data_IF_164041894662
#
_entry.id   IF_164041894662
#
_cell.length_a   1.000
_cell.length_b   1.000
_cell.length_c   1.000
_cell.angle_alpha   90.00
_cell.angle_beta   90.00
_cell.angle_gamma   90.00
#
_symmetry.space_group_name_H-M   'P 1'
#
loop_
_entity.id
_entity.type
_entity.pdbx_description
1 polymer ?
#
# COMPACT_ATOMS: atom_id res chain seq x y z
N UNK A 1 -16.03 -29.36 24.17
CA UNK A 1 -14.60 -28.78 24.36
C UNK A 1 -14.30 -29.70 25.20
N UNK A 2 -13.24 -30.04 24.81
CA UNK A 2 -11.70 -31.08 25.63
C UNK A 2 -11.06 -30.23 25.93
N UNK A 3 -11.37 -29.97 27.64
CA UNK A 3 -10.74 -29.44 28.37
C UNK A 3 -8.98 -29.44 28.00
N UNK A 4 -8.59 -28.82 27.56
CA UNK A 4 -7.06 -28.83 27.37
C UNK A 4 -6.20 -28.87 28.76
N UNK A 5 -5.62 -29.54 28.69
CA UNK A 5 -4.42 -29.77 30.12
C UNK A 5 -2.84 -29.22 29.76
N UNK A 6 -2.50 -29.11 30.84
CA UNK A 6 -1.19 -28.17 30.73
C UNK A 6 0.23 -29.20 30.44
N UNK A 7 -0.29 -30.36 30.34
CA UNK A 7 0.41 -31.44 29.89
C UNK A 7 0.67 -31.48 28.34
N UNK A 8 -0.54 -31.33 27.63
CA UNK A 8 -1.18 -31.18 26.20
C UNK A 8 -0.39 -29.64 25.71
N UNK A 9 -0.47 -28.81 26.52
CA UNK A 9 -0.22 -27.37 26.13
C UNK A 9 1.37 -27.26 26.07
N UNK A 10 2.33 -28.60 26.88
CA UNK A 10 3.73 -28.29 27.21
C UNK A 10 4.30 -29.17 25.56
N UNK A 11 3.75 -30.03 25.46
CA UNK A 11 3.40 -31.27 24.34
C UNK A 11 3.55 -30.50 23.42
N UNK A 12 2.24 -29.53 23.22
CA UNK A 12 2.21 -28.83 21.61
C UNK A 12 2.99 -27.99 21.28
N UNK A 13 4.04 -27.12 22.24
CA UNK A 13 4.81 -26.05 22.50
C UNK A 13 6.28 -26.53 22.18
N UNK A 14 6.80 -27.77 22.46
CA UNK A 14 7.82 -28.63 22.16
C UNK A 14 7.89 -29.34 21.35
N UNK A 15 6.62 -29.59 20.44
CA UNK A 15 6.54 -29.86 19.03
C UNK A 15 6.62 -29.11 18.33
N UNK A 16 6.20 -28.14 18.16
CA UNK A 16 6.86 -26.54 17.38
C UNK A 16 8.05 -26.30 17.41
N UNK A 17 8.45 -26.65 18.53
CA UNK A 17 10.02 -26.06 18.68
C UNK A 17 10.41 -26.87 18.47
N UNK A 18 10.70 -28.13 18.29
CA UNK A 18 10.99 -29.19 17.25
C UNK A 18 11.23 -29.07 16.07
N UNK A 19 9.98 -29.50 15.64
CA UNK A 19 10.12 -28.96 14.25
C UNK A 19 10.55 -27.93 13.72
N UNK A 20 10.50 -26.85 14.41
CA UNK A 20 11.38 -25.32 13.78
C UNK A 20 13.12 -25.75 13.92
N UNK A 21 13.99 -26.29 14.68
CA UNK A 21 14.54 -26.91 14.88
C UNK A 21 15.17 -28.12 14.07
N UNK A 22 14.19 -28.88 13.66
CA UNK A 22 14.48 -29.72 12.49
C UNK A 22 14.44 -29.20 11.10
N UNK A 23 14.16 -28.00 11.12
CA UNK A 23 14.11 -27.16 9.68
C UNK A 23 12.47 -27.51 9.27
N UNK A 24 11.50 -28.66 9.44
CA UNK A 24 10.27 -28.69 9.14
C UNK A 24 9.56 -27.51 8.87
N UNK A 25 9.56 -26.75 10.18
CA UNK A 25 8.57 -25.59 10.44
C UNK A 25 9.61 -24.07 10.23
N UNK A 26 9.25 -23.85 8.92
CA UNK A 26 9.59 -22.25 8.98
C UNK A 26 8.78 -21.30 9.68
N UNK A 27 9.91 -20.33 10.07
CA UNK A 27 8.49 -18.98 11.08
C UNK A 27 8.56 -17.99 10.06
N UNK A 28 8.68 -17.78 9.08
CA UNK A 28 8.44 -17.20 7.75
C UNK A 28 7.84 -18.04 7.03
N UNK A 29 7.57 -19.28 6.80
CA UNK A 29 5.84 -19.72 6.25
C UNK A 29 4.77 -19.45 7.44
N UNK A 30 5.11 -19.76 8.52
CA UNK A 30 4.30 -19.54 9.87
C UNK A 30 3.50 -17.76 9.44
N UNK A 31 4.56 -17.37 9.34
CA UNK A 31 3.71 -15.64 9.55
C UNK A 31 2.99 -15.45 8.05
N UNK A 32 3.53 -16.13 7.07
CA UNK A 32 2.82 -16.07 5.76
C UNK A 32 1.75 -16.59 5.85
N UNK A 33 1.78 -17.82 6.33
CA UNK A 33 0.03 -18.31 6.17
C UNK A 33 -0.82 -17.25 7.28
N UNK A 34 -0.33 -17.01 8.70
CA UNK A 34 -1.00 -16.30 9.33
C UNK A 34 -1.34 -14.78 8.89
N UNK A 35 -0.47 -14.54 7.90
CA UNK A 35 -1.36 -13.11 7.08
C UNK A 35 -2.49 -13.60 6.06
N UNK A 36 -2.26 -14.91 5.69
CA UNK A 36 -2.95 -15.31 4.49
C UNK A 36 -4.30 -15.95 5.43
N UNK A 37 -4.37 -16.51 6.44
CA UNK A 37 -5.48 -16.81 7.53
C UNK A 37 -6.07 -15.29 8.09
N UNK A 38 -5.87 -14.71 8.27
CA UNK A 38 -5.74 -12.88 8.39
C UNK A 38 -6.57 -12.68 7.42
N UNK A 39 -5.61 -12.57 6.15
CA UNK A 39 -6.87 -11.87 5.14
C UNK A 39 -8.07 -12.78 4.70
N UNK A 40 -8.18 -14.40 5.07
CA UNK A 40 -9.21 -15.06 4.86
C UNK A 40 -10.43 -14.58 5.83
N UNK A 41 -9.82 -14.55 6.99
CA UNK A 41 -11.04 -14.11 8.43
C UNK A 41 -11.23 -12.34 8.08
N UNK A 42 -11.08 -11.31 7.61
CA UNK A 42 -10.74 -9.97 8.09
C UNK A 42 -10.77 -9.36 6.44
N UNK A 43 -10.46 -9.89 5.56
CA UNK A 43 -9.90 -9.40 4.54
C UNK A 43 -11.45 -8.71 3.16
N UNK A 44 -12.38 -9.67 3.85
CA UNK A 44 -14.05 -9.70 3.29
C UNK A 44 -14.57 -8.84 4.56
N UNK A 45 -15.73 -7.77 4.39
CA UNK A 45 -16.59 -7.22 5.12
C UNK A 45 -17.64 -7.14 4.71
N UNK A 46 -18.42 -8.22 5.56
CA UNK A 46 -20.15 -8.31 5.14
C UNK A 46 -21.35 -7.27 5.46
N UNK A 47 -20.90 -5.99 6.22
CA UNK A 47 -21.40 -5.40 6.36
C UNK A 47 -21.99 -4.91 7.84
N UNK A 48 -23.05 -4.18 7.93
CA UNK A 48 -23.73 -4.42 9.52
C UNK A 48 -24.22 -5.50 10.46
N UNK A 49 -24.41 -6.93 9.87
CA UNK A 49 -24.68 -8.07 9.90
C UNK A 49 -23.61 -8.92 10.24
N UNK A 50 -22.29 -8.72 10.43
CA UNK A 50 -21.04 -9.21 10.20
C UNK A 50 -20.67 -9.21 11.88
N UNK A 51 -20.37 -10.09 12.21
CA UNK A 51 -19.63 -10.36 13.92
C UNK A 51 -18.37 -9.69 13.68
N UNK A 52 -17.58 -9.53 12.92
CA UNK A 52 -16.56 -8.43 12.88
C UNK A 52 -16.68 -7.00 12.54
N UNK A 53 -17.88 -6.42 12.74
CA UNK A 53 -18.06 -5.23 12.42
C UNK A 53 -17.26 -4.57 12.86
N UNK A 54 -17.52 -4.31 14.02
CA UNK A 54 -16.91 -2.83 14.95
C UNK A 54 -15.50 -2.84 14.56
N UNK A 55 -14.77 -4.11 14.70
CA UNK A 55 -13.54 -3.84 14.37
C UNK A 55 -12.89 -3.75 13.10
N UNK A 56 -13.37 -3.91 12.18
CA UNK A 56 -13.97 -3.40 10.92
C UNK A 56 -13.46 -1.76 11.11
N UNK A 57 -14.60 -1.04 11.86
CA UNK A 57 -14.65 0.13 12.03
C UNK A 57 -13.56 1.32 12.46
N UNK A 58 -13.06 0.40 13.60
CA UNK A 58 -12.19 0.51 14.18
C UNK A 58 -10.58 0.70 13.55
N UNK A 59 -10.56 -0.49 13.15
CA UNK A 59 -9.13 -0.69 12.04
C UNK A 59 -9.10 0.48 10.98
N UNK A 60 -10.45 0.94 10.01
CA UNK A 60 -11.00 1.81 9.40
C UNK A 60 -10.29 2.91 9.80
N UNK A 61 -10.73 3.44 10.79
CA UNK A 61 -10.85 4.82 11.60
C UNK A 61 -9.04 5.05 12.00
N UNK A 62 -8.35 3.83 12.42
CA UNK A 62 -7.27 4.07 12.74
C UNK A 62 -6.18 3.65 11.02
N UNK A 63 -6.39 3.21 10.39
CA UNK A 63 -6.20 2.99 8.91
C UNK A 63 -6.19 4.50 8.44
N UNK A 64 -7.42 5.05 8.24
CA UNK A 64 -7.66 6.99 7.81
C UNK A 64 -6.84 7.53 8.65
N UNK A 65 -6.54 7.60 9.89
CA UNK A 65 -5.66 8.42 10.80
C UNK A 65 -4.31 8.43 10.66
N UNK A 66 -3.66 7.48 9.96
CA UNK A 66 -3.07 6.58 9.53
C UNK A 66 -1.90 7.20 8.08
N UNK A 67 -3.37 7.66 7.05
CA UNK A 67 -3.51 8.09 5.47
C UNK A 67 -3.46 7.08 4.66
N UNK A 68 -4.22 5.96 5.03
CA UNK A 68 -4.15 4.91 4.45
C UNK A 68 -4.58 5.11 2.91
N UNK A 69 -5.36 6.44 2.90
CA UNK A 69 -5.93 6.55 1.33
C UNK A 69 -5.34 7.93 1.15
N UNK A 70 -5.52 8.34 -0.25
CA UNK A 70 -5.46 10.01 0.26
C UNK A 70 -6.70 10.39 0.07
N UNK A 71 -6.49 11.74 0.22
CA UNK A 71 -7.76 12.96 0.52
C UNK A 71 -8.76 12.58 -0.85
N UNK A 72 -8.31 12.80 -2.11
CA UNK A 72 -8.84 12.43 -3.22
C UNK A 72 -9.83 11.02 -3.27
N UNK A 73 -8.82 10.27 -3.09
CA UNK A 73 -9.42 8.48 -3.09
C UNK A 73 -10.72 9.04 -2.02
N UNK A 74 -10.47 9.86 -0.66
CA UNK A 74 -11.52 9.78 0.30
C UNK A 74 -12.64 10.14 -0.16
N UNK A 75 -12.46 10.87 -1.15
CA UNK A 75 -13.38 11.84 -1.71
C UNK A 75 -14.32 11.74 -2.44
N UNK A 76 -13.71 10.40 -3.37
CA UNK A 76 -14.34 9.67 -4.55
C UNK A 76 -15.17 8.49 -3.74
N UNK A 77 -14.12 7.86 -2.57
CA UNK A 77 -15.54 7.22 -1.86
C UNK A 77 -16.71 7.35 -1.13
N UNK A 78 -16.26 8.84 -0.16
CA UNK A 78 -17.45 9.59 0.00
C UNK A 78 -18.79 9.91 -0.95
N UNK A 79 -18.44 10.27 -2.22
CA UNK A 79 -19.22 10.09 -3.29
C UNK A 79 -20.19 9.23 -3.65
N UNK A 80 -19.31 7.20 -3.47
CA UNK A 80 -20.26 6.49 -3.79
C UNK A 80 -20.65 6.21 -2.55
N UNK A 81 -20.43 6.57 -1.18
CA UNK A 81 -21.26 6.20 -0.02
C UNK A 81 -22.72 6.94 -0.26
N UNK A 82 -22.90 8.19 -0.70
CA UNK A 82 -24.05 9.25 -1.22
C UNK A 82 -24.84 8.73 -1.78
N UNK A 83 -24.08 8.38 -3.43
CA UNK A 83 -24.93 7.66 -3.96
C UNK A 83 -25.14 6.52 -3.78
N UNK A 84 -24.81 5.34 -2.81
CA UNK A 84 -25.68 4.50 -1.88
C UNK A 84 -26.85 4.88 -1.11
N UNK A 85 -26.44 5.73 -0.52
CA UNK A 85 -27.94 6.30 0.34
C UNK A 85 -28.66 6.82 -0.50
N UNK A 86 -28.72 6.81 -2.20
CA UNK A 86 -29.49 7.78 -3.00
C UNK A 86 -29.63 9.19 -2.79
N UNK A 87 -28.25 9.51 -2.59
CA UNK A 87 -28.15 11.39 -2.47
C UNK A 87 -28.25 11.46 -4.20
N UNK A 88 -28.78 12.56 -4.61
CA UNK A 88 -28.68 12.76 -5.96
C UNK A 88 -27.39 13.77 -6.28
N UNK A 89 -26.72 12.60 -7.37
CA UNK A 89 -25.51 13.29 -7.81
C UNK A 89 -25.83 14.61 -7.94
N UNK A 90 -24.92 15.80 -7.89
CA UNK A 90 -25.41 16.74 -8.25
C UNK A 90 -24.85 17.26 -9.61
N UNK A 91 -25.97 17.00 -10.59
CA UNK A 91 -25.75 17.46 -11.77
C UNK A 91 -25.19 18.74 -11.88
N UNK A 92 -24.13 19.10 -12.55
CA UNK A 92 -23.47 20.63 -12.54
C UNK A 92 -23.90 21.61 -12.89
N UNK A 93 -24.26 23.21 -12.29
CA UNK A 93 -25.57 23.96 -12.32
C UNK A 93 -24.73 23.86 -13.96
N UNK A 94 -26.81 24.38 -14.77
CA UNK A 94 -26.09 24.42 -16.21
C UNK A 94 -25.15 26.11 -16.32
N UNK A 95 -24.99 26.74 -15.13
CA UNK A 95 -24.23 28.29 -14.91
C UNK A 95 -22.64 27.93 -14.87
N UNK A 96 -22.02 26.42 -14.59
CA UNK A 96 -20.67 25.62 -14.05
C UNK A 96 -20.27 25.24 -15.84
N UNK A 97 -21.21 25.07 -16.82
CA UNK A 97 -21.02 24.83 -18.17
C UNK A 97 -20.69 25.37 -18.99
N UNK A 98 -19.30 25.63 -19.27
CA UNK A 98 -19.06 26.69 -20.15
C UNK A 98 -20.05 26.61 -21.57
N UNK A 99 -20.07 27.99 -21.90
CA UNK A 99 -21.25 28.32 -23.13
C UNK A 99 -20.73 27.28 -24.30
N UNK A 100 -21.88 27.20 -24.97
CA UNK A 100 -21.61 25.95 -26.30
C UNK A 100 -20.80 26.92 -26.94
N UNK A 101 -19.52 26.51 -27.60
CA UNK A 101 -18.87 26.83 -28.55
C UNK A 101 -19.03 27.27 -29.34
N UNK A 102 -19.18 28.56 -29.43
CA UNK A 102 -19.89 29.05 -30.61
C UNK A 102 -19.20 28.13 -31.74
N UNK A 103 -20.31 27.72 -32.98
CA UNK A 103 -19.70 26.94 -34.39
C UNK A 103 -18.65 28.41 -34.95
N UNK A 104 -17.44 28.28 -34.57
CA UNK A 104 -16.79 28.92 -35.51
C UNK A 104 -17.05 28.75 -37.36
N UNK A 105 -17.39 29.01 -37.91
CA UNK A 105 -17.65 29.04 -39.02
C UNK A 105 -16.19 28.56 -39.78
N UNK A 106 -15.87 27.46 -40.30
CA UNK A 106 -15.15 27.15 -40.53
C UNK A 106 -14.44 27.83 -41.81
N UNK A 107 -13.66 28.58 -42.01
CA UNK A 107 -13.18 29.32 -43.76
C UNK A 107 -12.68 28.00 -44.44
N UNK A 108 -13.12 27.88 -45.18
CA UNK A 108 -12.30 26.30 -46.02
C UNK A 108 -10.90 27.51 -46.74
N UNK A 109 -10.04 26.79 -45.80
CA UNK A 109 -8.47 26.76 -46.56
C UNK A 109 -8.89 26.18 -47.82
N UNK A 110 -9.33 27.04 -48.67
CA UNK A 110 -8.39 26.75 -50.34
C UNK A 110 -6.79 26.44 -50.67
N UNK A 111 -6.60 25.00 -51.20
CA UNK A 111 -5.28 25.04 -51.53
C UNK A 111 -4.53 25.95 -51.57
N UNK A 112 -3.61 26.77 -51.00
CA UNK A 112 -2.71 27.26 -51.63
C UNK A 112 -1.33 26.84 -52.16
N UNK A 113 -1.79 27.24 -53.94
CA UNK A 113 -0.93 26.28 -54.43
C UNK A 113 0.65 26.97 -54.47
N UNK A 114 1.62 26.22 -53.62
CA UNK A 114 3.34 26.92 -53.01
C UNK A 114 3.93 26.78 -54.74
N UNK A 115 4.25 27.54 -55.36
CA UNK A 115 5.35 27.30 -56.85
C UNK A 115 6.63 26.29 -56.53
N UNK A 116 6.50 25.08 -57.05
CA UNK A 116 7.55 24.36 -56.29
C UNK A 116 9.30 25.41 -57.00
N UNK A 117 10.17 25.51 -56.00
CA UNK A 117 11.29 25.86 -56.31
C UNK A 117 12.30 24.49 -56.02
N UNK A 118 13.29 23.73 -56.89
CA UNK A 118 14.04 23.14 -57.54
C UNK A 118 14.98 23.93 -56.68
N UNK A 119 15.97 22.99 -55.59
CA UNK A 119 17.08 23.12 -55.46
C UNK A 119 18.06 21.90 -55.12
N UNK A 120 18.60 21.45 -55.53
CA UNK A 120 19.70 20.34 -55.58
C UNK A 120 20.05 19.63 -54.55
N UNK A 121 20.33 18.71 -54.84
CA UNK A 121 21.16 17.61 -53.84
C UNK A 121 22.37 17.73 -53.83
N UNK A 122 23.23 17.94 -52.87
CA UNK A 122 24.79 17.90 -53.03
C UNK A 122 24.55 16.62 -51.54
N UNK A 123 25.09 15.69 -52.37
CA UNK A 123 25.72 14.74 -51.71
C UNK A 123 26.91 14.59 -50.55
N UNK A 124 26.82 14.27 -49.40
CA UNK A 124 27.54 14.38 -48.69
C UNK A 124 28.06 12.66 -48.15
N UNK A 125 28.75 12.14 -48.65
CA UNK A 125 29.22 10.62 -48.63
C UNK A 125 29.48 10.16 -47.12
N UNK A 126 28.57 9.17 -46.71
CA UNK A 126 29.18 8.39 -45.26
C UNK A 126 29.94 7.52 -45.32
N UNK A 127 31.09 7.91 -44.92
CA UNK A 127 32.36 7.07 -44.82
C UNK A 127 32.37 6.32 -43.38
N UNK A 128 32.16 4.59 -42.93
CA UNK A 128 32.30 4.29 -41.45
C UNK A 128 34.03 3.97 -41.86
N UNK A 129 34.90 4.23 -41.32
CA UNK A 129 36.31 3.49 -40.80
C UNK A 129 36.61 4.45 -40.04
N UNK A 130 37.06 3.63 -38.42
CA UNK A 130 38.15 3.83 -37.67
C UNK A 130 37.71 4.09 -36.37
N UNK A 131 37.58 3.07 -35.67
CA UNK A 131 38.38 3.07 -33.92
C UNK A 131 39.91 3.42 -34.13
N UNK A 132 40.58 3.79 -33.01
CA UNK A 132 40.53 2.85 -31.89
C UNK A 132 40.81 4.00 -30.89
N UNK A 133 40.27 3.47 -29.45
CA UNK A 133 40.90 3.98 -28.05
C UNK A 133 40.37 3.93 -27.10
N UNK A 134 40.98 2.78 -26.29
CA UNK A 134 40.97 2.06 -24.97
C UNK A 134 41.30 3.24 -24.07
N UNK A 135 40.49 3.57 -22.98
CA UNK A 135 41.07 4.18 -21.72
C UNK A 135 40.76 3.37 -20.61
N UNK A 136 41.63 2.93 -19.96
CA UNK A 136 42.17 2.07 -18.71
C UNK A 136 41.73 3.72 -17.79
N UNK A 137 40.83 3.29 -16.68
CA UNK A 137 40.82 3.93 -15.61
C UNK A 137 40.38 2.87 -14.52
N UNK A 138 41.38 2.11 -13.89
CA UNK A 138 41.33 1.64 -12.53
C UNK A 138 41.31 3.38 -11.24
N UNK A 139 40.46 2.81 -10.87
CA UNK A 139 40.20 4.19 -9.90
C UNK A 139 38.88 3.98 -8.68
N UNK A 140 38.63 2.58 -8.31
CA UNK A 140 37.99 2.10 -7.36
C UNK A 140 38.11 2.40 -5.96
N UNK A 141 38.74 3.63 -5.75
CA UNK A 141 39.06 3.74 -4.23
C UNK A 141 37.93 3.36 -3.12
N UNK A 142 37.93 2.68 -2.43
CA UNK A 142 36.78 2.25 -0.97
C UNK A 142 36.42 3.50 -0.31
N UNK A 143 35.22 3.70 -0.35
CA UNK A 143 34.36 4.49 0.33
C UNK A 143 34.06 3.60 1.22
N UNK A 144 34.73 3.50 2.76
CA UNK A 144 34.09 3.04 3.79
C UNK A 144 33.21 3.22 4.51
N UNK A 145 32.11 2.38 4.69
CA UNK A 145 30.47 2.94 5.22
C UNK A 145 30.81 3.68 6.57
N UNK A 146 30.81 4.90 6.82
CA UNK A 146 30.77 6.03 7.82
C UNK A 146 29.52 5.31 8.62
N UNK A 147 29.92 4.37 10.27
CA UNK A 147 28.82 3.89 10.89
C UNK A 147 28.67 5.33 11.98
N UNK A 148 27.09 5.54 11.12
CA UNK A 148 26.77 6.56 11.78
C UNK A 148 25.93 6.26 13.35
N UNK A 149 27.15 6.46 14.42
CA UNK A 149 26.23 6.29 15.77
C UNK A 149 25.34 7.39 15.97
N UNK A 150 23.64 6.46 16.04
CA UNK A 150 22.90 6.92 16.42
C UNK A 150 23.11 6.44 18.02
N UNK A 151 23.30 7.93 18.76
CA UNK A 151 23.33 7.71 20.62
C UNK A 151 21.74 7.81 20.64
N UNK A 152 21.35 7.02 20.62
CA UNK A 152 19.62 6.84 21.12
C UNK A 152 19.57 7.07 22.51
N UNK A 153 19.07 8.29 22.76
CA UNK A 153 18.30 8.62 24.29
C UNK A 153 17.25 7.67 24.60
N UNK A 154 17.66 7.33 25.78
CA UNK A 154 16.70 6.02 26.24
C UNK A 154 15.78 6.63 26.91
N UNK A 155 14.83 6.29 26.27
CA UNK A 155 13.61 6.85 27.29
C UNK A 155 12.90 6.32 28.48
N UNK A 156 13.72 7.25 29.43
CA UNK A 156 13.68 6.50 30.73
C UNK A 156 11.76 6.65 30.95
N UNK A 157 11.02 6.20 30.60
CA UNK A 157 10.07 5.67 31.21
C UNK A 157 9.94 4.15 32.34
N UNK A 158 9.29 4.92 33.53
CA UNK A 158 9.49 4.08 34.76
C UNK A 158 9.04 2.57 34.15
N UNK A 159 9.44 0.91 33.61
CA UNK A 159 9.07 0.07 33.59
C UNK A 159 8.60 -0.77 34.42
N UNK A 160 7.30 -0.66 34.83
CA UNK A 160 6.16 -1.40 35.96
C UNK A 160 7.08 -2.94 35.77
N UNK A 161 7.48 -3.30 36.84
CA UNK A 161 8.66 -4.83 36.71
C UNK A 161 7.99 -5.65 36.80
N UNK A 162 6.55 -5.71 36.94
CA UNK A 162 5.74 -6.90 36.30
C UNK A 162 4.65 -6.43 35.46
N UNK A 163 5.12 -7.02 34.22
CA UNK A 163 4.22 -7.02 33.12
C UNK A 163 2.99 -8.57 34.13
N UNK A 164 1.78 -8.50 34.00
CA UNK A 164 0.72 -9.12 34.33
C UNK A 164 -0.16 -9.55 33.42
N UNK A 165 0.21 -10.29 32.67
CA UNK A 165 -0.46 -10.70 31.02
C UNK A 165 -2.37 -10.94 31.54
N UNK A 166 -2.39 -11.03 32.70
CA UNK A 166 -3.70 -11.82 33.49
C UNK A 166 -4.90 -10.56 34.00
N UNK A 167 -4.06 -9.76 34.52
CA UNK A 167 -4.41 -8.29 35.18
C UNK A 167 -5.93 -7.97 34.24
N UNK A 168 -6.03 -8.04 33.31
CA UNK A 168 -6.91 -7.29 32.16
C UNK A 168 -8.30 -8.33 32.13
N UNK A 169 -8.11 -9.68 32.73
CA UNK A 169 -8.56 -10.64 31.81
C UNK A 169 -9.73 -11.46 33.21
N UNK A 170 -10.79 -10.39 33.30
CA UNK A 170 -11.86 -11.14 34.24
C UNK A 170 -12.61 -12.29 33.38
N UNK A 171 -11.96 -13.26 33.78
CA UNK A 171 -13.17 -14.75 33.55
C UNK A 171 -14.12 -14.84 33.99
N UNK A 172 -15.19 -14.67 33.10
CA UNK A 172 -16.58 -15.17 33.93
C UNK A 172 -17.35 -14.00 34.08
N UNK A 173 -17.84 -12.73 34.13
CA UNK A 173 -18.96 -12.23 34.78
C UNK A 173 -20.00 -12.49 34.10
N UNK A 174 -20.49 -13.27 35.22
CA UNK A 174 -21.65 -13.90 34.80
C UNK A 174 -22.84 -12.88 35.04
N UNK A 175 -23.73 -12.05 33.78
CA UNK A 175 -25.02 -11.23 34.21
C UNK A 175 -25.93 -12.34 34.96
N UNK A 176 -26.12 -12.86 35.60
CA UNK A 176 -27.26 -13.01 36.78
C UNK A 176 -27.89 -11.85 36.85
N UNK A 177 -29.28 -12.46 35.94
CA UNK A 177 -30.41 -11.98 35.65
C UNK A 177 -30.33 -10.17 36.07
#
# INVERSE_FOLDING_TARGET
MTTMTPEDAIKAASSIARDVADGRLSPTALEDQAVAECRALFGTVGGDGDPLWDVHRDIARQALALGALTADELSEWAAVSRHQAGEAVATPDPSDTPPDPVPFVSVAHGPETVPSDDTDDGAVDIHPDGGPGAVDLDDVGGAEPAVVSIVGMVPTSPRPDHYDPTAAWLAGGTRRN
#
